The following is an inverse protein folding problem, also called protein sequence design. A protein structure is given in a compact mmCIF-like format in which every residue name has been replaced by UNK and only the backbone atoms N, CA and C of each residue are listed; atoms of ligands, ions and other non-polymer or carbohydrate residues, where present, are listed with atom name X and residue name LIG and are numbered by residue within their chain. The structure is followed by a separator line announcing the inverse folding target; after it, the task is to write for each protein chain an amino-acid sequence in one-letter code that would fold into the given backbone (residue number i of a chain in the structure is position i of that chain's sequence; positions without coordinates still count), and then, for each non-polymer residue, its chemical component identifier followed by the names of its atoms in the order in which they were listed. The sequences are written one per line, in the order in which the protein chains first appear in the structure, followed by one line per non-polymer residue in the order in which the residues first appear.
data_IF_619224162375
#
_entry.id   IF_619224162375
#
_cell.length_a   1.000
_cell.length_b   1.000
_cell.length_c   1.000
_cell.angle_alpha   90.00
_cell.angle_beta   90.00
_cell.angle_gamma   90.00
#
_symmetry.space_group_name_H-M   'P 1'
#
loop_
_entity.id
_entity.type
_entity.pdbx_description
1 polymer ?
#
# COMPACT_ATOMS: atom_id res chain seq x y z
N UNK A 1 -17.88 -62.08 47.74
CA UNK A 1 -18.31 -62.45 49.06
C UNK A 1 -18.75 -61.80 49.57
N UNK A 2 -18.04 -60.81 50.04
CA UNK A 2 -18.73 -59.51 51.49
C UNK A 2 -19.91 -58.79 50.98
N UNK A 3 -20.10 -58.32 49.64
CA UNK A 3 -21.34 -57.90 48.86
C UNK A 3 -22.79 -58.60 48.65
N UNK A 4 -22.59 -60.10 48.53
CA UNK A 4 -23.46 -61.39 49.15
C UNK A 4 -23.64 -61.31 49.84
N UNK A 5 -23.10 -61.25 51.43
CA UNK A 5 -23.63 -61.32 52.61
C UNK A 5 -24.44 -60.14 53.19
N UNK A 6 -23.58 -58.72 52.92
CA UNK A 6 -24.41 -57.85 52.65
C UNK A 6 -26.16 -57.97 52.25
N UNK A 7 -25.81 -58.10 50.78
CA UNK A 7 -27.23 -58.11 50.53
C UNK A 7 -28.45 -59.14 51.11
N UNK A 8 -27.54 -60.43 51.69
CA UNK A 8 -28.41 -61.33 52.22
C UNK A 8 -28.80 -60.40 53.49
N UNK A 9 -28.26 -60.08 54.38
CA UNK A 9 -28.38 -59.39 55.52
C UNK A 9 -29.22 -57.98 55.88
N UNK A 10 -29.34 -57.65 54.68
CA UNK A 10 -30.48 -56.01 54.81
C UNK A 10 -31.50 -56.29 53.27
N UNK A 11 -31.36 -57.04 52.42
CA UNK A 11 -32.34 -57.36 51.48
C UNK A 11 -33.63 -58.57 51.46
N UNK A 12 -32.75 -59.71 52.43
CA UNK A 12 -33.49 -60.94 52.12
C UNK A 12 -34.04 -61.29 53.35
N UNK A 13 -35.43 -62.45 53.44
CA UNK A 13 -35.93 -62.48 54.33
C UNK A 13 -35.24 -63.84 54.70
N UNK A 14 -35.24 -64.14 56.36
CA UNK A 14 -35.39 -62.76 57.83
C UNK A 14 -34.61 -62.05 57.53
N UNK A 15 -34.83 -60.49 57.93
CA UNK A 15 -33.86 -59.93 57.60
C UNK A 15 -33.10 -59.37 58.71
N UNK A 16 -31.95 -59.39 58.50
CA UNK A 16 -30.62 -59.04 59.69
C UNK A 16 -30.26 -60.69 59.95
N UNK A 17 -30.55 -61.65 59.28
CA UNK A 17 -29.99 -62.94 59.11
C UNK A 17 -28.88 -62.94 58.03
N UNK A 18 -27.79 -64.36 58.09
CA UNK A 18 -26.53 -64.43 57.12
C UNK A 18 -27.84 -65.79 56.11
N UNK A 19 -28.66 -66.27 56.93
CA UNK A 19 -29.24 -67.71 56.47
C UNK A 19 -30.09 -67.37 55.61
N UNK A 20 -30.30 -67.50 53.99
CA UNK A 20 -30.91 -67.60 52.96
C UNK A 20 -31.41 -68.95 52.68
N UNK A 21 -32.73 -69.25 52.86
CA UNK A 21 -34.12 -70.16 52.90
C UNK A 21 -34.70 -70.25 51.16
N UNK A 22 -34.52 -69.29 50.43
CA UNK A 22 -34.94 -69.35 48.93
C UNK A 22 -34.72 -69.60 48.25
N UNK A 23 -34.43 -70.60 46.95
CA UNK A 23 -33.04 -70.78 46.51
C UNK A 23 -33.41 -69.81 44.58
N UNK A 24 -33.62 -68.95 44.85
CA UNK A 24 -34.12 -67.74 43.92
C UNK A 24 -32.73 -66.86 44.60
N UNK A 25 -32.25 -66.42 45.70
CA UNK A 25 -31.89 -65.00 46.00
C UNK A 25 -30.29 -65.53 45.61
N UNK A 26 -29.54 -66.41 44.75
CA UNK A 26 -28.35 -66.29 44.22
C UNK A 26 -28.39 -65.59 43.36
N UNK A 27 -29.56 -65.87 42.07
CA UNK A 27 -29.71 -65.85 40.92
C UNK A 27 -29.86 -64.15 40.96
N UNK A 28 -31.20 -63.82 41.64
CA UNK A 28 -30.69 -62.44 41.87
C UNK A 28 -29.91 -61.38 42.08
N UNK A 29 -28.79 -61.92 43.13
CA UNK A 29 -27.63 -61.30 43.67
C UNK A 29 -26.47 -60.90 42.13
N UNK A 30 -26.78 -62.52 41.59
CA UNK A 30 -25.73 -62.73 40.41
C UNK A 30 -26.64 -61.14 39.30
N UNK A 31 -27.45 -61.30 39.32
CA UNK A 31 -28.05 -60.36 38.30
C UNK A 31 -28.20 -58.78 38.66
N UNK A 32 -28.02 -58.72 40.16
CA UNK A 32 -27.91 -57.40 40.84
C UNK A 32 -26.32 -56.86 40.90
N UNK A 33 -25.72 -57.70 40.88
CA UNK A 33 -24.07 -57.46 41.09
C UNK A 33 -23.60 -57.28 39.12
N UNK A 34 -24.49 -58.10 38.63
CA UNK A 34 -24.17 -58.16 36.88
C UNK A 34 -24.71 -56.20 36.79
N UNK A 35 -25.64 -56.50 36.87
CA UNK A 35 -26.04 -54.73 36.64
C UNK A 35 -25.63 -54.00 37.34
N UNK A 36 -25.35 -53.47 38.37
CA UNK A 36 -23.95 -52.61 38.80
C UNK A 36 -22.53 -52.47 38.65
N UNK A 37 -21.92 -53.76 38.00
CA UNK A 37 -20.47 -53.59 37.82
C UNK A 37 -21.03 -52.82 36.22
N UNK A 38 -22.02 -53.53 34.90
CA UNK A 38 -22.43 -52.95 33.94
C UNK A 38 -22.80 -51.33 33.76
N UNK A 39 -23.49 -50.95 34.68
CA UNK A 39 -23.89 -49.25 35.06
C UNK A 39 -22.75 -48.50 35.64
N UNK A 40 -21.67 -48.88 36.76
CA UNK A 40 -20.87 -48.58 36.84
C UNK A 40 -19.76 -48.32 35.73
N UNK A 41 -19.59 -49.50 35.22
CA UNK A 41 -18.89 -49.52 34.06
C UNK A 41 -19.04 -47.86 33.10
N UNK A 42 -20.53 -48.27 32.72
CA UNK A 42 -21.33 -47.07 31.58
C UNK A 42 -21.11 -46.01 32.32
N UNK A 43 -21.44 -45.55 33.51
CA UNK A 43 -21.26 -44.59 33.87
C UNK A 43 -19.62 -43.98 34.24
N UNK A 44 -18.72 -44.77 34.17
CA UNK A 44 -17.07 -44.19 34.36
C UNK A 44 -16.90 -43.91 32.70
N UNK A 45 -17.24 -44.51 31.54
CA UNK A 45 -17.12 -44.49 30.47
C UNK A 45 -17.31 -43.29 29.97
N UNK A 46 -19.20 -42.96 30.50
CA UNK A 46 -19.74 -41.39 30.27
C UNK A 46 -19.02 -40.29 30.94
N UNK A 47 -19.18 -40.73 31.57
CA UNK A 47 -18.04 -39.62 32.24
C UNK A 47 -16.63 -39.20 31.80
N UNK A 48 -16.00 -40.62 31.44
CA UNK A 48 -14.35 -39.59 30.88
C UNK A 48 -15.15 -39.38 29.08
N UNK A 49 -15.91 -40.09 28.52
CA UNK A 49 -16.20 -39.17 27.14
C UNK A 49 -16.85 -38.11 27.22
N UNK A 50 -17.62 -37.48 28.66
CA UNK A 50 -18.02 -36.28 28.31
C UNK A 50 -16.98 -35.12 28.73
N UNK A 51 -16.01 -35.64 29.78
CA UNK A 51 -14.77 -34.83 30.09
C UNK A 51 -13.81 -34.86 28.61
N UNK A 52 -13.63 -35.86 27.51
CA UNK A 52 -12.90 -35.85 26.53
C UNK A 52 -13.50 -34.77 25.34
N UNK A 53 -15.27 -34.80 25.42
CA UNK A 53 -16.08 -33.96 24.86
C UNK A 53 -16.03 -32.39 24.90
N UNK A 54 -16.00 -32.33 26.51
CA UNK A 54 -15.82 -30.66 26.87
C UNK A 54 -14.24 -30.19 26.54
N UNK A 55 -13.32 -30.85 26.52
CA UNK A 55 -12.10 -30.32 25.77
C UNK A 55 -11.51 -30.32 24.85
N UNK A 56 -12.96 -31.22 23.88
CA UNK A 56 -12.18 -30.75 22.15
C UNK A 56 -13.42 -29.66 21.90
N UNK A 57 -14.75 -29.54 22.71
CA UNK A 57 -15.62 -28.34 22.84
C UNK A 57 -14.64 -26.52 23.01
N UNK A 58 -13.86 -26.87 23.91
CA UNK A 58 -13.32 -25.69 24.33
C UNK A 58 -12.26 -25.52 24.05
N UNK A 59 -11.21 -26.61 23.12
CA UNK A 59 -10.55 -26.52 22.46
C UNK A 59 -10.47 -25.69 20.92
N UNK A 60 -12.14 -25.95 20.65
CA UNK A 60 -12.23 -25.41 19.08
C UNK A 60 -12.92 -24.25 19.31
N UNK A 61 -13.41 -23.84 20.77
CA UNK A 61 -13.93 -22.21 20.47
C UNK A 61 -12.35 -21.17 21.50
N UNK A 62 -11.37 -21.99 21.58
CA UNK A 62 -10.24 -21.13 21.51
C UNK A 62 -10.02 -20.69 20.17
N UNK A 63 -9.50 -21.82 19.32
CA UNK A 63 -9.07 -21.93 18.07
C UNK A 63 -9.88 -20.35 17.25
N UNK A 64 -11.70 -20.75 17.49
CA UNK A 64 -12.74 -20.11 16.45
C UNK A 64 -12.52 -18.46 17.09
N UNK A 65 -12.05 -18.23 18.33
CA UNK A 65 -11.89 -16.58 19.30
C UNK A 65 -10.36 -16.27 18.43
N UNK A 66 -9.28 -16.97 18.68
CA UNK A 66 -8.23 -16.57 17.96
C UNK A 66 -8.22 -16.26 17.05
N UNK A 67 -8.51 -17.32 15.80
CA UNK A 67 -8.85 -16.82 14.53
C UNK A 67 -9.67 -15.31 14.19
N UNK A 68 -10.31 -15.26 14.75
CA UNK A 68 -10.97 -13.93 14.58
C UNK A 68 -10.69 -12.66 15.17
N UNK A 69 -9.63 -13.07 16.16
CA UNK A 69 -8.55 -11.69 16.14
C UNK A 69 -7.89 -11.84 15.90
N UNK A 70 -7.17 -12.65 14.84
CA UNK A 70 -5.85 -12.53 14.00
C UNK A 70 -6.48 -11.93 12.82
N UNK A 71 -7.38 -12.46 12.45
CA UNK A 71 -8.26 -11.70 10.79
C UNK A 71 -8.15 -10.44 11.45
N UNK A 72 -8.34 -9.69 12.31
CA UNK A 72 -8.25 -8.25 12.12
C UNK A 72 -7.31 -7.35 12.71
N UNK A 73 -5.80 -8.08 12.77
CA UNK A 73 -5.00 -7.72 13.19
C UNK A 73 -4.04 -7.28 11.92
N UNK A 74 -3.28 -6.30 11.64
CA UNK A 74 -2.87 -5.75 11.14
C UNK A 74 -1.39 -5.75 10.90
N UNK A 75 -0.50 -6.87 10.18
CA UNK A 75 0.59 -6.57 9.71
C UNK A 75 1.18 -7.72 11.32
N UNK A 76 2.44 -8.25 11.10
CA UNK A 76 3.19 -9.21 11.96
C UNK A 76 3.20 -9.46 13.06
N UNK A 77 3.69 -7.93 13.54
CA UNK A 77 3.68 -6.97 15.14
C UNK A 77 2.79 -7.41 16.09
N UNK A 78 1.30 -6.94 14.90
CA UNK A 78 0.07 -7.00 15.87
C UNK A 78 -0.24 -8.05 16.20
N UNK A 79 -0.33 -9.31 14.66
CA UNK A 79 -0.62 -10.81 15.11
C UNK A 79 0.35 -11.56 16.18
N UNK A 80 1.31 -10.92 16.61
CA UNK A 80 2.37 -11.72 17.42
C UNK A 80 1.45 -11.35 18.55
N UNK A 81 1.11 -9.76 19.24
CA UNK A 81 0.81 -9.04 20.36
C UNK A 81 -0.78 -9.79 20.91
N UNK A 82 -1.56 -10.18 19.55
CA UNK A 82 -2.89 -10.71 19.88
C UNK A 82 -2.76 -12.09 20.32
N UNK A 83 -1.28 -12.68 19.59
CA UNK A 83 -1.22 -14.40 20.08
C UNK A 83 -0.56 -14.07 21.70
N UNK A 84 -0.04 -13.86 21.63
CA UNK A 84 0.88 -13.60 22.87
C UNK A 84 -0.67 -13.63 23.75
N UNK A 85 -0.91 -12.17 23.55
CA UNK A 85 -2.17 -12.07 24.67
C UNK A 85 -3.12 -13.17 24.99
N UNK A 86 -3.41 -14.18 23.93
CA UNK A 86 -4.39 -15.09 24.08
C UNK A 86 -3.63 -16.23 25.20
N UNK A 87 -2.63 -16.52 24.55
CA UNK A 87 -1.45 -17.42 25.71
C UNK A 87 -1.22 -17.26 26.46
N UNK A 88 -1.33 -15.70 27.51
CA UNK A 88 -1.19 -15.37 28.15
C UNK A 88 -2.26 -15.79 29.18
N UNK A 89 -3.97 -15.15 28.44
CA UNK A 89 -4.83 -15.93 28.92
C UNK A 89 -5.15 -17.41 29.62
N UNK A 90 -4.69 -18.06 28.47
CA UNK A 90 -5.09 -19.24 28.45
C UNK A 90 -4.19 -20.34 29.22
N UNK A 91 -3.01 -19.98 29.35
CA UNK A 91 -2.02 -20.64 29.84
C UNK A 91 -1.60 -19.85 31.51
N UNK A 92 -2.47 -18.89 31.70
CA UNK A 92 -2.21 -17.72 32.58
C UNK A 92 -0.73 -17.99 33.15
N UNK A 93 0.54 -17.87 32.29
CA UNK A 93 1.99 -17.66 32.11
C UNK A 93 2.07 -16.61 31.70
N UNK A 94 3.32 -15.89 32.05
CA UNK A 94 4.13 -15.01 30.98
C UNK A 94 4.19 -15.87 29.94
N UNK A 95 4.76 -14.81 28.58
CA UNK A 95 5.00 -14.73 27.29
C UNK A 95 6.12 -14.39 27.22
N UNK A 96 7.32 -14.68 26.23
CA UNK A 96 7.88 -14.28 26.06
C UNK A 96 8.06 -14.33 24.48
N UNK A 97 7.96 -12.93 23.47
CA UNK A 97 7.56 -13.56 22.09
C UNK A 97 9.34 -12.51 21.44
N UNK A 98 9.51 -12.93 20.31
CA UNK A 98 10.65 -12.19 19.22
C UNK A 98 9.67 -12.12 18.07
N UNK A 99 10.07 -11.00 17.21
CA UNK A 99 9.72 -10.73 15.01
C UNK A 99 10.68 -11.31 14.80
N UNK A 100 10.92 -11.49 13.28
CA UNK A 100 11.88 -11.87 12.46
C UNK A 100 11.08 -10.53 12.00
N UNK A 101 12.48 -9.36 11.45
CA UNK A 101 12.61 -8.64 10.75
C UNK A 101 13.93 -8.62 10.07
N UNK A 102 13.94 -8.20 9.04
CA UNK A 102 15.02 -8.28 8.04
C UNK A 102 16.02 -9.78 8.30
N UNK A 103 15.12 -11.39 8.12
CA UNK A 103 15.95 -11.76 8.69
C UNK A 103 16.67 -12.13 9.69
N UNK A 104 16.52 -11.35 11.28
CA UNK A 104 16.74 -11.28 12.03
C UNK A 104 16.29 -11.88 13.46
N UNK A 105 15.86 -12.22 14.55
CA UNK A 105 14.98 -11.85 15.87
C UNK A 105 15.19 -10.47 16.16
N UNK A 106 14.08 -9.96 16.34
CA UNK A 106 14.22 -8.51 16.92
C UNK A 106 14.39 -8.51 18.71
N UNK A 107 14.54 -7.73 19.40
CA UNK A 107 14.49 -8.03 21.08
C UNK A 107 12.95 -8.55 21.54
N UNK A 108 13.36 -9.01 22.23
CA UNK A 108 12.40 -10.25 23.19
C UNK A 108 11.60 -8.49 23.50
N UNK A 109 10.19 -9.36 23.62
CA UNK A 109 9.32 -8.66 24.31
C UNK A 109 8.37 -9.41 25.24
N UNK A 110 8.17 -8.91 26.20
CA UNK A 110 7.61 -10.37 27.68
C UNK A 110 5.97 -9.65 28.12
N UNK A 111 5.14 -9.93 27.92
CA UNK A 111 3.68 -10.17 28.12
C UNK A 111 3.27 -10.70 29.77
N UNK A 112 3.15 -9.93 30.31
CA UNK A 112 3.17 -10.23 31.82
C UNK A 112 1.47 -10.39 32.38
N UNK A 113 1.21 -10.93 33.47
CA UNK A 113 0.10 -10.81 34.04
C UNK A 113 0.02 -10.07 35.18
N UNK A 114 1.30 -9.85 35.45
CA UNK A 114 1.61 -9.21 36.96
C UNK A 114 2.64 -8.34 36.92
N UNK A 115 2.91 -7.24 37.54
CA UNK A 115 3.84 -6.60 37.75
C UNK A 115 5.35 -6.89 37.89
N UNK A 116 4.98 -7.76 38.75
CA UNK A 116 6.27 -8.18 39.44
C UNK A 116 7.01 -9.76 38.77
N UNK A 117 8.40 -9.81 38.68
CA UNK A 117 9.33 -10.65 37.98
C UNK A 117 9.57 -10.51 36.30
N UNK A 118 9.75 -9.20 36.11
CA UNK A 118 9.85 -9.09 34.77
C UNK A 118 11.17 -9.40 33.84
N UNK A 119 12.55 -9.14 34.86
CA UNK A 119 13.60 -9.01 34.16
C UNK A 119 14.23 -10.26 34.06
N UNK A 120 13.94 -10.91 34.29
CA UNK A 120 14.40 -12.77 34.69
C UNK A 120 14.23 -13.46 33.49
N UNK A 121 13.60 -13.20 32.33
CA UNK A 121 13.16 -14.16 30.90
C UNK A 121 13.81 -13.31 29.67
N UNK A 122 14.24 -12.23 29.84
CA UNK A 122 14.70 -11.35 28.90
C UNK A 122 16.57 -11.26 28.58
N UNK A 123 17.00 -12.37 29.30
CA UNK A 123 18.64 -12.20 29.61
C UNK A 123 19.63 -12.26 28.02
N UNK A 124 20.57 -12.20 28.14
CA UNK A 124 21.20 -12.51 26.84
C UNK A 124 21.36 -14.51 26.41
N UNK A 125 21.30 -14.63 27.97
CA UNK A 125 21.49 -16.15 27.79
C UNK A 125 19.95 -16.60 26.76
N UNK A 126 18.76 -16.50 27.28
CA UNK A 126 17.54 -16.85 26.77
C UNK A 126 17.21 -16.05 25.51
N UNK A 127 17.70 -14.79 25.10
CA UNK A 127 17.94 -14.45 23.52
C UNK A 127 18.65 -15.40 22.71
N UNK A 128 19.91 -15.95 23.25
CA UNK A 128 20.81 -17.01 22.66
C UNK A 128 20.23 -18.04 22.03
N UNK A 129 19.15 -18.68 23.18
CA UNK A 129 18.44 -19.99 22.94
C UNK A 129 17.24 -19.51 21.80
N UNK A 130 16.56 -18.29 21.69
CA UNK A 130 15.48 -18.05 21.35
C UNK A 130 16.18 -17.94 20.04
N UNK A 131 17.21 -17.33 19.74
CA UNK A 131 18.12 -17.32 18.24
C UNK A 131 18.17 -18.56 17.76
N UNK A 132 18.92 -19.73 18.32
CA UNK A 132 18.95 -20.64 18.47
C UNK A 132 17.90 -21.59 17.48
N UNK A 133 16.63 -21.22 18.17
CA UNK A 133 15.34 -22.31 18.03
C UNK A 133 14.92 -21.19 17.05
N UNK A 134 15.16 -20.03 16.20
CA UNK A 134 15.08 -19.39 14.85
C UNK A 134 15.80 -20.25 14.22
N UNK A 135 17.14 -20.74 14.17
CA UNK A 135 18.28 -20.75 13.28
C UNK A 135 18.24 -22.49 13.11
N UNK A 136 17.61 -23.07 14.10
CA UNK A 136 17.47 -24.65 13.67
C UNK A 136 15.85 -25.32 13.85
N UNK A 137 14.82 -24.40 13.86
CA UNK A 137 13.33 -24.62 13.57
C UNK A 137 12.96 -25.87 14.56
N UNK A 138 13.89 -26.14 15.77
CA UNK A 138 13.43 -26.42 16.59
C UNK A 138 13.05 -26.22 18.08
N UNK A 139 12.56 -26.94 18.77
CA UNK A 139 11.92 -26.36 20.11
C UNK A 139 13.18 -26.47 21.18
N UNK A 140 13.57 -25.69 21.94
CA UNK A 140 14.85 -25.46 22.65
C UNK A 140 14.14 -24.81 24.42
N UNK A 141 15.09 -24.87 25.20
CA UNK A 141 15.11 -24.52 26.20
C UNK A 141 14.30 -26.03 27.80
N UNK A 142 13.56 -24.98 28.38
CA UNK A 142 13.05 -26.13 29.57
C UNK A 142 12.35 -27.44 28.64
N UNK A 143 12.76 -28.29 29.84
CA UNK A 143 12.17 -29.54 29.05
C UNK A 143 11.88 -30.20 27.86
N UNK A 144 12.97 -29.72 27.62
CA UNK A 144 14.13 -30.08 25.77
C UNK A 144 15.41 -30.66 26.10
N UNK A 145 15.54 -31.46 25.18
CA UNK A 145 17.49 -31.85 24.98
C UNK A 145 18.20 -30.91 24.84
N UNK A 146 17.61 -29.88 23.68
CA UNK A 146 18.48 -28.08 24.50
C UNK A 146 18.38 -27.39 25.21
N UNK A 147 19.33 -26.81 25.62
CA UNK A 147 19.45 -26.23 26.36
C UNK A 147 18.68 -26.13 27.75
N UNK A 148 18.52 -27.55 28.79
CA UNK A 148 17.62 -28.10 29.71
C UNK A 148 17.65 -27.05 30.67
N UNK A 149 18.55 -26.22 30.84
CA UNK A 149 18.89 -25.36 32.26
C UNK A 149 18.34 -23.98 32.22
N UNK A 150 17.62 -23.94 30.73
CA UNK A 150 17.14 -22.49 30.87
C UNK A 150 15.85 -22.37 31.28
N UNK A 151 15.31 -21.21 31.64
CA UNK A 151 14.18 -20.87 32.17
C UNK A 151 12.80 -20.94 31.26
N UNK A 152 12.98 -20.94 30.26
CA UNK A 152 11.79 -20.79 29.03
C UNK A 152 11.64 -22.03 28.28
N UNK A 153 10.76 -22.78 27.40
CA UNK A 153 10.69 -23.33 26.66
C UNK A 153 10.10 -22.18 25.22
N UNK A 154 11.12 -22.54 24.17
CA UNK A 154 11.06 -21.89 23.23
C UNK A 154 10.68 -22.53 22.10
N UNK A 155 9.82 -22.56 21.27
CA UNK A 155 8.76 -22.44 19.89
C UNK A 155 9.10 -21.48 18.82
N UNK A 156 9.50 -21.96 17.57
CA UNK A 156 9.03 -21.34 16.34
C UNK A 156 8.04 -21.30 16.02
N UNK A 157 7.47 -19.84 15.62
CA UNK A 157 6.01 -19.83 14.68
C UNK A 157 6.86 -19.87 13.50
N UNK A 158 6.12 -21.03 12.86
CA UNK A 158 6.58 -21.04 11.46
C UNK A 158 5.49 -21.96 10.39
N UNK A 159 5.41 -21.65 9.03
CA UNK A 159 4.86 -22.48 8.00
C UNK A 159 5.61 -22.84 7.05
N UNK A 160 5.34 -24.21 6.91
CA UNK A 160 6.50 -24.72 6.23
C UNK A 160 7.81 -24.49 6.50
N UNK A 161 8.70 -23.89 5.61
CA UNK A 161 10.43 -23.58 5.94
C UNK A 161 10.20 -22.02 5.76
N UNK A 162 9.39 -21.14 6.40
CA UNK A 162 9.90 -20.02 6.82
C UNK A 162 9.33 -19.96 8.17
N UNK A 163 10.36 -19.23 9.24
CA UNK A 163 9.71 -19.00 10.54
C UNK A 163 9.65 -17.54 10.55
N UNK A 164 8.40 -17.30 11.51
CA UNK A 164 8.01 -15.93 11.43
C UNK A 164 8.37 -15.19 12.77
N UNK A 165 8.68 -15.76 14.09
CA UNK A 165 9.03 -15.34 15.69
C UNK A 165 9.21 -16.77 15.97
N UNK A 166 9.62 -16.29 17.51
CA UNK A 166 10.29 -17.69 18.53
C UNK A 166 9.24 -16.87 19.42
N UNK A 167 8.21 -18.12 20.08
CA UNK A 167 7.72 -17.59 21.05
C UNK A 167 8.39 -18.42 22.41
N UNK A 168 8.99 -18.06 23.69
CA UNK A 168 8.74 -18.58 24.99
C UNK A 168 7.90 -18.30 26.11
N UNK A 169 8.33 -19.51 26.71
CA UNK A 169 6.98 -19.84 27.93
C UNK A 169 7.92 -20.33 29.21
N UNK A 170 8.07 -19.88 30.17
CA UNK A 170 8.52 -19.98 31.44
C UNK A 170 8.18 -21.46 31.91
N UNK A 171 9.14 -21.94 32.80
CA UNK A 171 8.74 -23.17 33.12
C UNK A 171 9.20 -23.63 34.56
N UNK A 172 8.33 -22.43 35.32
CA UNK A 172 9.57 -22.34 36.72
C UNK A 172 9.42 -23.57 37.51
N UNK A 173 8.42 -24.51 37.70
CA UNK A 173 8.14 -25.49 38.96
C UNK A 173 7.29 -27.20 38.18
N UNK A 174 6.61 -26.25 37.10
CA UNK A 174 5.64 -26.98 36.67
C UNK A 174 5.72 -27.96 34.62
N UNK A 175 5.65 -28.78 34.58
CA UNK A 175 6.17 -29.34 33.33
C UNK A 175 4.74 -28.77 32.69
N UNK A 176 4.22 -28.10 31.15
CA UNK A 176 2.85 -28.02 30.38
C UNK A 176 2.46 -29.73 30.60
N UNK A 177 0.87 -29.46 31.20
CA UNK A 177 0.32 -30.83 30.68
C UNK A 177 -0.16 -30.97 29.38
N UNK A 178 -0.16 -31.78 28.86
CA UNK A 178 -0.59 -33.03 27.55
C UNK A 178 -1.63 -31.90 26.90
N UNK A 179 -2.82 -31.48 27.68
CA UNK A 179 -3.38 -30.34 27.17
C UNK A 179 -3.20 -28.94 26.62
N UNK A 180 -2.57 -28.34 27.36
CA UNK A 180 -2.48 -27.13 27.41
C UNK A 180 -1.33 -27.08 26.68
N UNK A 181 -0.17 -28.08 26.34
CA UNK A 181 0.95 -28.43 25.21
C UNK A 181 0.26 -28.09 24.03
N UNK A 182 -0.84 -29.18 23.80
CA UNK A 182 -2.07 -29.27 22.41
C UNK A 182 -2.10 -27.54 22.12
N UNK A 183 -3.17 -26.89 23.02
CA UNK A 183 -3.86 -25.36 22.77
C UNK A 183 -2.73 -24.95 22.75
N UNK A 184 -1.60 -24.77 22.97
CA UNK A 184 -0.09 -24.22 23.05
C UNK A 184 0.03 -24.04 21.00
N UNK A 185 0.77 -25.39 20.70
CA UNK A 185 0.59 -25.60 19.32
C UNK A 185 -0.44 -25.31 18.40
N UNK A 186 -1.44 -25.39 19.04
CA UNK A 186 -2.45 -25.25 18.21
C UNK A 186 -2.72 -23.59 17.60
N UNK A 187 -2.50 -22.45 19.03
CA UNK A 187 -2.63 -21.21 18.68
C UNK A 187 -1.29 -21.03 17.58
N UNK A 188 -0.09 -21.29 18.52
CA UNK A 188 1.37 -21.03 17.93
C UNK A 188 1.08 -21.68 15.74
N UNK A 189 0.18 -22.19 15.68
CA UNK A 189 -0.38 -22.56 14.34
C UNK A 189 -1.14 -21.75 13.25
N UNK A 190 -2.41 -21.30 14.41
CA UNK A 190 -2.78 -20.29 13.68
C UNK A 190 -1.79 -18.96 13.60
N UNK A 191 -1.37 -18.58 14.72
CA UNK A 191 -0.40 -17.33 14.12
C UNK A 191 0.83 -17.71 12.89
N UNK A 192 1.01 -18.42 13.00
CA UNK A 192 2.18 -18.37 11.72
C UNK A 192 1.23 -18.88 10.65
N UNK A 193 0.11 -19.26 10.22
CA UNK A 193 -0.42 -19.16 9.40
C UNK A 193 -1.57 -17.50 8.82
N UNK A 194 -1.76 -17.13 10.22
CA UNK A 194 -2.05 -15.53 9.89
C UNK A 194 -0.74 -14.70 9.43
N UNK A 195 0.21 -14.86 10.03
CA UNK A 195 1.57 -14.19 9.64
C UNK A 195 2.25 -14.24 8.02
N UNK A 196 1.67 -15.83 7.59
CA UNK A 196 2.17 -15.92 6.26
C UNK A 196 0.79 -15.66 5.26
N UNK A 197 -0.08 -15.46 5.83
CA UNK A 197 -1.43 -14.63 5.08
C UNK A 197 -1.14 -13.43 4.62
N UNK A 198 -0.47 -12.89 5.85
CA UNK A 198 -0.30 -11.30 5.66
C UNK A 198 0.66 -10.80 5.20
N UNK A 199 1.77 -11.71 5.00
CA UNK A 199 3.41 -11.61 4.49
C UNK A 199 2.46 -11.80 2.59
N UNK A 200 1.88 -12.79 2.35
CA UNK A 200 1.50 -12.56 0.93
C UNK A 200 0.44 -11.97 0.43
N UNK A 201 0.09 -11.47 1.32
CA UNK A 201 -1.11 -10.50 1.03
C UNK A 201 -0.44 -8.88 0.89
N UNK A 202 0.68 -8.42 1.67
CA UNK A 202 1.71 -7.00 0.64
C UNK A 202 2.55 -7.74 -0.23
N UNK A 203 2.85 -8.45 -0.43
CA UNK A 203 3.64 -9.01 -1.65
C UNK A 203 2.72 -9.15 -3.00
N UNK A 204 1.67 -9.04 -2.84
CA UNK A 204 0.43 -9.16 -3.97
C UNK A 204 0.20 -7.60 -4.02
N UNK A 205 0.28 -7.13 -3.12
CA UNK A 205 -0.22 -6.07 -3.26
C UNK A 205 1.10 -4.66 -3.69
N UNK A 206 2.48 -4.80 -3.30
CA UNK A 206 3.63 -4.86 -4.24
C UNK A 206 3.47 -4.60 -5.72
N UNK A 207 3.51 -6.18 -5.65
CA UNK A 207 3.42 -6.83 -7.48
C UNK A 207 2.48 -6.47 -8.04
N UNK A 208 0.99 -6.38 -7.68
CA UNK A 208 -0.05 -4.96 -8.50
C UNK A 208 0.64 -4.14 -8.84
N UNK A 209 1.21 -3.03 -7.97
CA UNK A 209 1.74 -1.91 -8.05
C UNK A 209 2.51 -1.99 -9.13
N UNK A 210 3.41 -2.76 -8.91
CA UNK A 210 4.51 -2.72 -10.21
C UNK A 210 4.12 -3.59 -11.40
N UNK A 211 3.07 -4.39 -11.19
CA UNK A 211 2.53 -4.46 -12.80
C UNK A 211 1.70 -3.72 -13.30
N UNK A 212 0.58 -2.69 -12.65
CA UNK A 212 0.05 -2.10 -12.94
C UNK A 212 1.19 -0.32 -13.63
N UNK A 213 1.97 -0.12 -12.93
CA UNK A 213 3.10 1.13 -13.19
C UNK A 213 3.76 0.17 -14.82
N UNK A 214 4.45 -0.75 -14.80
CA UNK A 214 4.73 -2.03 -16.12
C UNK A 214 3.61 -1.31 -17.50
N UNK A 215 2.57 -1.86 -17.12
CA UNK A 215 1.34 -1.66 -17.86
C UNK A 215 1.07 -0.17 -18.62
N UNK A 216 1.27 0.81 -17.65
CA UNK A 216 1.42 1.90 -17.41
C UNK A 216 2.36 3.09 -18.52
N UNK A 217 3.33 2.17 -18.34
CA UNK A 217 4.89 2.06 -19.43
C UNK A 217 4.50 1.76 -20.66
N UNK A 218 4.09 0.59 -21.06
CA UNK A 218 3.45 -0.35 -22.15
C UNK A 218 2.71 0.79 -23.28
N UNK A 219 2.09 0.73 -22.21
CA UNK A 219 0.04 1.64 -23.09
C UNK A 219 1.01 3.31 -23.10
N UNK A 220 1.74 3.58 -22.24
CA UNK A 220 2.46 5.02 -23.20
C UNK A 220 3.41 5.13 -24.01
N UNK A 221 4.10 3.99 -24.40
CA UNK A 221 5.03 3.79 -25.18
C UNK A 221 4.35 3.52 -26.57
N UNK A 222 3.28 2.75 -26.57
CA UNK A 222 2.62 2.43 -27.52
C UNK A 222 1.80 3.79 -28.15
N UNK A 223 1.34 4.73 -27.49
CA UNK A 223 0.53 5.86 -27.60
C UNK A 223 1.47 6.74 -28.22
N UNK A 224 2.74 6.94 -26.97
CA UNK A 224 3.77 7.79 -28.06
C UNK A 224 4.35 7.20 -29.95
N UNK A 225 4.66 6.24 -29.95
CA UNK A 225 5.11 5.48 -30.81
C UNK A 225 3.73 5.74 -31.88
N UNK A 226 2.36 5.33 -31.46
CA UNK A 226 1.78 5.91 -32.25
C UNK A 226 1.48 7.22 -33.06
N UNK A 227 1.86 8.01 -32.28
CA UNK A 227 1.51 9.39 -32.38
C UNK A 227 2.78 10.10 -32.93
N UNK A 228 3.77 9.71 -32.96
CA UNK A 228 5.23 9.81 -33.40
C UNK A 228 5.09 9.49 -34.91
N UNK A 229 4.49 8.35 -35.08
CA UNK A 229 5.11 7.93 -36.74
C UNK A 229 3.98 8.57 -37.55
N UNK A 230 2.49 8.91 -37.23
CA UNK A 230 1.68 9.90 -38.05
C UNK A 230 2.38 10.88 -39.09
N UNK A 231 3.19 12.13 -38.07
CA UNK A 231 4.00 13.55 -38.82
C UNK A 231 5.20 12.91 -39.12
N UNK A 232 5.68 11.57 -39.17
CA UNK A 232 7.12 10.96 -39.48
C UNK A 232 6.58 10.55 -40.95
N UNK A 233 5.09 9.95 -41.17
CA UNK A 233 4.70 9.40 -42.48
C UNK A 233 4.60 10.94 -43.12
N UNK A 234 4.10 11.56 -42.72
CA UNK A 234 3.43 13.08 -43.46
C UNK A 234 4.67 13.84 -43.94
N UNK A 235 5.66 13.90 -43.45
CA UNK A 235 7.10 14.28 -43.77
C UNK A 235 7.71 14.23 -44.81
N UNK A 236 7.63 12.49 -44.79
CA UNK A 236 8.31 11.45 -45.33
C UNK A 236 7.40 11.25 -47.10
N UNK A 237 5.79 11.10 -46.75
CA UNK A 237 5.04 11.55 -47.90
C UNK A 237 5.16 13.09 -48.77
N UNK A 238 5.10 13.78 -47.94
CA UNK A 238 5.49 15.35 -48.58
C UNK A 238 6.78 15.84 -49.22
N UNK A 239 8.06 15.31 -48.56
CA UNK A 239 9.18 15.17 -49.19
C UNK A 239 9.47 14.40 -50.52
N UNK A 240 9.00 12.92 -50.29
CA UNK A 240 8.94 11.72 -51.65
C UNK A 240 8.26 13.14 -52.89
N UNK A 241 6.69 13.29 -52.49
CA UNK A 241 5.93 14.44 -53.18
C UNK A 241 7.01 15.33 -54.13
N UNK A 242 7.76 15.80 -53.40
CA UNK A 242 9.02 16.94 -53.53
C UNK A 242 9.81 16.41 -54.41
N UNK A 243 10.40 15.36 -54.17
CA UNK A 243 11.51 14.52 -54.92
C UNK A 243 10.83 13.91 -56.21
N UNK A 244 9.70 13.31 -55.91
CA UNK A 244 9.18 13.02 -57.59
C UNK A 244 8.59 13.49 -58.41
N UNK A 245 7.92 14.65 -58.08
CA UNK A 245 7.31 15.34 -58.79
C UNK A 245 7.25 17.04 -59.07
N UNK A 246 8.00 17.77 -58.22
CA UNK A 246 8.53 19.33 -58.09
C UNK A 246 8.42 19.76 -59.27
N UNK A 247 8.48 19.34 -60.67
CA UNK A 247 8.59 19.85 -61.87
C UNK A 247 6.74 20.53 -62.32
N UNK A 248 5.92 19.37 -61.69
CA UNK A 248 4.29 19.21 -61.66
C UNK A 248 3.78 20.24 -60.71
N UNK A 249 4.54 20.61 -59.44
CA UNK A 249 3.59 20.97 -58.72
C UNK A 249 3.93 22.86 -58.83
N UNK A 250 2.66 23.01 -58.72
CA UNK A 250 3.16 24.85 -58.75
C UNK A 250 3.89 25.21 -57.07
N UNK A 251 4.03 26.71 -57.16
CA UNK A 251 4.90 27.02 -56.31
C UNK A 251 4.38 27.38 -55.04
N UNK A 252 2.40 27.58 -55.20
CA UNK A 252 1.84 27.61 -54.03
C UNK A 252 2.02 26.29 -53.13
N UNK A 253 1.79 25.22 -54.11
CA UNK A 253 1.69 24.10 -53.65
C UNK A 253 2.91 23.73 -52.96
N UNK A 254 4.02 23.53 -53.79
CA UNK A 254 5.68 23.65 -52.99
C UNK A 254 5.06 23.89 -51.70
N UNK A 255 5.38 25.44 -51.42
CA UNK A 255 5.21 26.15 -50.26
C UNK A 255 4.68 25.85 -49.39
N UNK A 256 3.12 25.01 -49.57
CA UNK A 256 2.35 24.33 -48.45
C UNK A 256 3.16 23.42 -48.17
N UNK A 257 3.89 22.42 -48.85
CA UNK A 257 4.38 21.42 -48.54
C UNK A 257 5.79 21.76 -47.77
N UNK A 258 6.57 22.68 -48.17
CA UNK A 258 7.83 22.83 -47.10
C UNK A 258 6.98 23.57 -45.67
N UNK A 259 6.01 23.96 -45.39
CA UNK A 259 5.22 24.08 -44.61
C UNK A 259 4.72 23.23 -43.70
N UNK A 260 4.10 22.21 -44.06
CA UNK A 260 3.81 20.93 -43.21
C UNK A 260 4.90 20.31 -42.71
N UNK A 261 6.05 20.55 -43.59
CA UNK A 261 6.93 19.62 -43.18
C UNK A 261 7.87 20.17 -42.06
N UNK A 262 7.58 21.45 -42.07
CA UNK A 262 8.20 22.28 -40.98
C UNK A 262 7.47 22.60 -39.69
N UNK A 263 6.41 22.46 -40.20
CA UNK A 263 5.46 22.35 -39.06
C UNK A 263 5.47 21.28 -37.97
N UNK A 264 5.07 19.81 -39.15
CA UNK A 264 5.12 18.38 -38.70
C UNK A 264 6.52 18.33 -37.44
N UNK A 265 7.44 18.66 -38.21
CA UNK A 265 9.41 18.37 -37.63
C UNK A 265 9.00 19.24 -36.23
N UNK A 266 8.47 20.76 -36.26
CA UNK A 266 8.54 21.49 -35.17
C UNK A 266 7.86 21.08 -33.67
N UNK A 267 7.09 20.42 -34.02
CA UNK A 267 5.68 19.89 -33.16
C UNK A 267 6.59 18.91 -33.03
N UNK A 268 7.08 17.70 -33.45
CA UNK A 268 7.88 16.55 -33.06
C UNK A 268 8.79 16.63 -32.02
N UNK A 269 10.09 17.91 -32.79
CA UNK A 269 10.79 18.06 -31.29
C UNK A 269 10.16 18.77 -30.00
N UNK A 270 8.75 19.33 -30.01
CA UNK A 270 8.17 19.65 -28.70
C UNK A 270 7.72 18.45 -28.17
N UNK A 271 7.27 17.55 -28.19
CA UNK A 271 7.16 15.93 -27.77
C UNK A 271 8.24 15.93 -27.33
N UNK A 272 9.38 15.65 -27.87
CA UNK A 272 10.57 14.76 -27.66
C UNK A 272 11.15 15.72 -26.67
N UNK A 273 10.57 16.70 -26.78
CA UNK A 273 11.55 18.04 -25.70
C UNK A 273 10.63 17.53 -23.93
N UNK A 274 9.64 17.40 -24.15
CA UNK A 274 8.22 17.35 -23.30
C UNK A 274 8.84 16.02 -22.43
N UNK A 275 8.87 15.14 -23.60
CA UNK A 275 8.88 13.30 -22.84
C UNK A 275 10.57 13.21 -22.19
N UNK A 276 11.55 13.98 -22.67
CA UNK A 276 12.48 14.16 -22.15
C UNK A 276 12.74 14.79 -20.89
N UNK A 277 12.05 15.98 -20.69
CA UNK A 277 11.26 17.01 -19.21
C UNK A 277 10.64 16.08 -18.35
N UNK A 278 10.18 15.30 -18.76
CA UNK A 278 9.19 14.31 -17.93
C UNK A 278 9.67 13.29 -17.43
N UNK A 279 10.55 12.48 -18.47
CA UNK A 279 11.71 11.38 -17.61
C UNK A 279 12.66 11.84 -16.92
N UNK A 280 13.10 13.15 -17.20
CA UNK A 280 14.49 13.59 -16.12
C UNK A 280 13.47 14.00 -14.87
N UNK A 281 12.48 14.21 -14.88
CA UNK A 281 11.46 15.05 -13.66
C UNK A 281 11.42 14.01 -12.57
N UNK A 282 10.80 12.78 -13.28
CA UNK A 282 10.13 11.07 -12.51
C UNK A 282 11.38 10.71 -12.10
N UNK A 283 12.57 10.27 -12.75
CA UNK A 283 13.55 9.65 -12.42
C UNK A 283 14.37 10.32 -11.43
N UNK A 284 13.67 11.90 -10.76
CA UNK A 284 14.92 12.31 -10.14
C UNK A 284 16.15 12.77 -10.17
N UNK A 285 16.27 12.81 -11.92
CA UNK A 285 17.98 13.20 -12.25
C UNK A 285 18.03 15.18 -12.66
N UNK A 286 16.88 15.48 -12.66
CA UNK A 286 16.44 16.71 -12.94
C UNK A 286 17.40 17.69 -11.90
N UNK A 287 18.55 18.35 -11.85
CA UNK A 287 19.35 19.35 -11.47
C UNK A 287 18.65 20.34 -11.88
N UNK A 288 17.71 21.08 -10.82
CA UNK A 288 17.06 21.81 -10.68
C UNK A 288 18.40 23.16 -10.21
N UNK A 289 18.39 24.31 -11.11
CA UNK A 289 18.60 25.54 -10.70
C UNK A 289 18.14 26.92 -10.41
N UNK A 290 17.97 26.70 -9.28
CA UNK A 290 16.80 28.27 -8.70
C UNK A 290 17.74 29.07 -8.40
N UNK A 291 17.21 29.91 -8.57
CA UNK A 291 17.70 31.43 -8.51
C UNK A 291 16.48 32.68 -8.11
N UNK A 292 16.44 33.26 -7.48
CA UNK A 292 15.91 34.23 -7.24
C UNK A 292 15.64 35.31 -8.36
N UNK A 293 14.16 35.47 -8.66
CA UNK A 293 14.51 36.34 -10.08
C UNK A 293 12.81 37.45 -9.89
N UNK A 294 13.24 38.32 -10.95
CA UNK A 294 11.88 39.48 -10.93
C UNK A 294 10.84 38.77 -11.86
N UNK A 295 9.78 38.54 -11.57
CA UNK A 295 8.64 37.65 -11.75
C UNK A 295 8.11 38.19 -13.47
N UNK A 296 8.06 39.91 -13.22
CA UNK A 296 7.79 40.59 -14.77
C UNK A 296 8.81 40.11 -15.74
N UNK A 297 10.33 40.08 -15.46
CA UNK A 297 11.34 39.72 -16.41
C UNK A 297 11.40 38.16 -17.12
N UNK A 298 10.46 37.44 -16.33
CA UNK A 298 10.12 36.00 -16.76
C UNK A 298 9.35 36.15 -17.51
N UNK A 299 7.74 36.63 -17.41
CA UNK A 299 6.78 36.60 -18.17
C UNK A 299 7.32 37.57 -19.47
N UNK A 300 8.24 38.33 -19.54
CA UNK A 300 8.45 39.44 -20.68
C UNK A 300 9.35 38.11 -21.38
N UNK A 301 10.11 37.86 -20.60
CA UNK A 301 11.13 36.61 -21.50
C UNK A 301 10.55 35.32 -22.14
N UNK A 302 9.46 35.30 -21.39
CA UNK A 302 8.28 33.54 -21.67
C UNK A 302 7.83 34.59 -22.95
N UNK A 303 7.21 35.16 -23.06
CA UNK A 303 6.45 36.17 -24.42
C UNK A 303 7.00 36.40 -25.17
N UNK A 304 8.58 36.71 -25.51
CA UNK A 304 9.49 36.34 -26.60
C UNK A 304 9.59 35.08 -26.92
N UNK A 305 9.56 33.87 -26.55
CA UNK A 305 9.47 32.56 -26.96
C UNK A 305 8.26 32.57 -27.57
N UNK A 306 6.79 32.75 -27.67
CA UNK A 306 5.76 32.82 -28.13
C UNK A 306 5.82 33.37 -29.94
N UNK A 307 5.46 32.27 -30.98
CA UNK A 307 5.88 32.13 -32.12
C UNK A 307 5.20 33.63 -32.56
N UNK A 308 5.36 34.11 -34.00
CA UNK A 308 4.89 35.63 -34.70
C UNK A 308 3.65 34.90 -35.27
N UNK A 309 3.29 33.94 -35.20
CA UNK A 309 2.24 32.97 -36.00
C UNK A 309 0.75 33.33 -35.12
N UNK A 310 0.68 34.40 -34.43
CA UNK A 310 -0.34 34.83 -33.04
C UNK A 310 -0.69 36.10 -33.36
N UNK A 311 -0.49 36.53 -34.50
CA UNK A 311 -0.61 37.94 -34.41
C UNK A 311 -2.44 38.80 -34.75
N UNK A 312 -3.36 37.30 -34.40
CA UNK A 312 -4.65 37.17 -34.02
C UNK A 312 -5.29 36.91 -33.15
N UNK A 313 -3.96 37.30 -32.00
CA UNK A 313 -4.79 37.03 -30.43
C UNK A 313 -3.43 38.19 -29.95
N UNK A 314 -4.67 38.79 -28.88
CA UNK A 314 -4.50 39.66 -27.87
C UNK A 314 -3.72 39.21 -26.38
N UNK A 315 -2.34 39.45 -26.65
CA UNK A 315 -1.55 39.12 -25.10
C UNK A 315 -1.52 40.28 -24.48
N UNK A 316 -2.06 39.80 -23.02
CA UNK A 316 -1.43 41.28 -22.24
C UNK A 316 -1.12 40.75 -21.32
N UNK A 317 0.05 41.52 -20.66
CA UNK A 317 0.75 41.15 -19.27
C UNK A 317 0.48 42.23 -18.30
N UNK A 318 0.52 41.94 -17.30
CA UNK A 318 0.04 42.86 -16.03
C UNK A 318 0.63 42.36 -14.75
N UNK A 319 1.98 42.96 -14.19
CA UNK A 319 2.58 42.10 -13.27
C UNK A 319 2.69 43.55 -11.55
N UNK A 320 2.24 42.63 -10.77
CA UNK A 320 2.78 43.75 -9.78
C UNK A 320 4.26 44.20 -9.52
N UNK A 321 4.40 45.31 -9.17
CA UNK A 321 5.92 45.35 -9.04
C UNK A 321 6.87 44.50 -8.19
N UNK A 322 8.06 44.37 -8.27
CA UNK A 322 8.99 43.74 -7.45
C UNK A 322 8.56 42.67 -6.97
N UNK A 323 8.05 41.39 -7.93
CA UNK A 323 7.44 40.12 -7.12
C UNK A 323 9.16 39.70 -7.27
N UNK A 324 9.96 39.04 -6.41
CA UNK A 324 10.66 37.85 -6.42
C UNK A 324 10.26 36.91 -6.43
N UNK A 325 10.81 35.76 -6.92
CA UNK A 325 10.40 34.25 -6.58
C UNK A 325 11.47 33.03 -6.81
N UNK A 326 11.41 32.13 -5.65
CA UNK A 326 12.43 31.58 -6.16
C UNK A 326 12.33 30.49 -7.03
N UNK A 327 13.10 30.05 -8.48
CA UNK A 327 12.45 29.74 -9.52
C UNK A 327 13.68 29.03 -10.58
N UNK A 328 13.69 27.85 -11.14
CA UNK A 328 14.12 27.93 -12.38
C UNK A 328 13.84 28.12 -13.40
N UNK A 329 14.59 29.32 -13.86
CA UNK A 329 13.82 30.31 -14.76
C UNK A 329 13.14 29.61 -15.96
N UNK A 330 13.78 28.37 -16.69
CA UNK A 330 13.96 27.77 -17.86
C UNK A 330 12.86 26.90 -17.91
N UNK A 331 12.59 26.39 -17.13
CA UNK A 331 11.06 25.64 -16.69
C UNK A 331 10.25 26.36 -16.17
N UNK A 332 10.20 27.40 -15.84
CA UNK A 332 8.87 28.61 -15.53
C UNK A 332 8.50 28.97 -16.48
N UNK A 333 9.89 29.43 -17.65
CA UNK A 333 9.20 29.44 -18.84
C UNK A 333 8.97 28.74 -19.81
N UNK A 334 9.22 27.58 -19.57
CA UNK A 334 8.02 26.59 -20.57
C UNK A 334 7.02 26.75 -19.72
N UNK A 335 6.75 26.46 -18.69
CA UNK A 335 5.15 26.32 -18.21
C UNK A 335 4.33 27.55 -18.38
N UNK A 336 4.90 28.40 -18.70
CA UNK A 336 4.52 29.63 -19.34
C UNK A 336 3.94 29.88 -20.76
N UNK A 337 4.96 29.34 -21.38
CA UNK A 337 4.56 29.13 -22.97
C UNK A 337 3.37 28.08 -23.15
N UNK A 338 4.00 26.96 -22.31
CA UNK A 338 3.32 25.58 -22.55
C UNK A 338 0.80 26.04 -22.31
N UNK A 339 0.96 27.14 -21.23
CA UNK A 339 -0.24 27.48 -20.86
C UNK A 339 -0.46 29.12 -22.23
N UNK A 340 0.48 29.78 -22.59
CA UNK A 340 -0.01 30.52 -23.37
C UNK A 340 -0.30 30.00 -24.47
N UNK A 341 0.48 28.83 -25.16
CA UNK A 341 -0.01 28.22 -26.24
C UNK A 341 -0.90 27.54 -26.00
N UNK A 342 -1.41 26.71 -25.41
CA UNK A 342 -3.10 26.00 -24.72
C UNK A 342 -3.99 27.38 -25.24
N UNK A 343 -3.89 28.05 -24.20
CA UNK A 343 -4.73 29.38 -24.80
C UNK A 343 -5.13 29.67 -26.33
N UNK A 344 -3.60 29.72 -27.27
CA UNK A 344 -4.08 30.42 -28.36
C UNK A 344 -4.34 28.97 -29.07
N UNK A 345 -4.45 27.96 -28.92
CA UNK A 345 -4.97 26.83 -28.95
C UNK A 345 -6.17 26.49 -29.35
N UNK A 346 -6.34 26.59 -28.35
CA UNK A 346 -8.19 26.12 -27.80
C UNK A 346 -8.79 27.65 -27.51
N UNK A 347 -8.63 28.51 -28.06
CA UNK A 347 -9.53 29.45 -28.49
C UNK A 347 -9.57 30.33 -29.86
N UNK A 348 -10.90 30.44 -30.55
CA UNK A 348 -10.55 30.87 -31.34
C UNK A 348 -9.82 32.82 -31.54
N UNK A 349 -9.43 32.76 -32.82
CA UNK A 349 -8.88 34.47 -33.02
C UNK A 349 -9.71 35.37 -32.73
N UNK A 350 -8.70 36.72 -31.93
CA UNK A 350 -9.71 37.35 -31.64
C UNK A 350 -9.54 37.69 -29.91
N UNK A 351 -8.88 35.74 -29.42
CA UNK A 351 -9.62 35.79 -28.08
C UNK A 351 -8.26 37.09 -27.34
N UNK A 352 -8.76 36.89 -26.14
CA UNK A 352 -7.40 37.95 -25.16
C UNK A 352 -7.28 37.22 -24.33
N UNK A 353 -5.69 36.91 -24.25
CA UNK A 353 -5.30 36.28 -23.20
C UNK A 353 -4.67 36.94 -22.22
N UNK A 354 -4.57 37.43 -20.84
CA UNK A 354 -4.16 37.61 -19.56
C UNK A 354 -2.89 37.14 -19.27
N UNK A 355 -2.00 37.10 -18.90
CA UNK A 355 -0.93 36.73 -17.68
C UNK A 355 -1.15 38.12 -16.56
N UNK A 356 -1.23 37.48 -15.40
CA UNK A 356 -1.29 38.31 -14.37
C UNK A 356 -0.18 38.03 -13.59
N UNK A 357 0.83 38.30 -12.65
CA UNK A 357 1.84 38.19 -11.75
C UNK A 357 1.58 39.19 -10.83
N UNK A 358 0.76 38.51 -9.26
CA UNK A 358 0.66 39.45 -8.04
C UNK A 358 1.44 38.68 -6.81
N UNK A 359 1.17 38.88 -5.93
CA UNK A 359 1.71 38.33 -4.33
C UNK A 359 0.49 38.52 -3.59
N UNK A 360 0.35 37.13 -3.39
CA UNK A 360 -1.14 36.93 -2.59
C UNK A 360 -0.38 35.45 -1.40
N UNK A 361 -1.28 35.63 -0.01
CA UNK A 361 -0.88 34.44 1.33
C UNK A 361 0.70 33.94 1.04
N UNK A 362 1.87 35.04 1.15
CA UNK A 362 3.16 34.83 1.11
C UNK A 362 3.48 34.27 0.01
N UNK A 363 3.36 33.92 -1.40
CA UNK A 363 3.89 33.37 -2.85
C UNK A 363 3.90 34.27 -3.43
N UNK A 364 4.14 33.90 -4.42
CA UNK A 364 4.39 34.48 -5.83
C UNK A 364 2.99 33.30 -6.48
N UNK A 365 1.81 34.45 -6.94
CA UNK A 365 0.95 33.69 -7.79
C UNK A 365 1.26 34.49 -8.97
N UNK A 366 0.80 33.80 -10.31
CA UNK A 366 0.93 33.70 -11.82
C UNK A 366 -0.25 33.42 -12.37
N UNK A 367 -1.10 33.94 -13.23
CA UNK A 367 -2.24 33.53 -13.41
C UNK A 367 -2.40 33.71 -15.22
N UNK A 368 -2.77 32.56 -16.10
CA UNK A 368 -3.15 32.62 -17.05
C UNK A 368 -4.46 32.60 -17.50
N UNK A 369 -5.14 33.98 -18.12
CA UNK A 369 -6.41 34.18 -18.43
C UNK A 369 -6.62 34.21 -19.61
N UNK A 370 -7.51 33.56 -20.28
CA UNK A 370 -8.34 33.60 -21.76
C UNK A 370 -10.13 33.45 -21.33
N UNK A 371 -10.75 34.80 -22.59
CA UNK A 371 -11.92 34.52 -22.70
C UNK A 371 -12.66 33.43 -23.52
N UNK A 372 -11.78 32.56 -23.61
CA UNK A 372 -12.29 31.20 -24.90
C UNK A 372 -13.63 30.74 -24.49
N UNK A 373 -13.78 29.36 -24.61
CA UNK A 373 -14.89 28.82 -24.34
C UNK A 373 -15.33 27.50 -23.14
N UNK A 374 -14.34 27.59 -22.27
CA UNK A 374 -13.86 27.56 -20.99
C UNK A 374 -13.55 25.62 -21.46
N UNK A 375 -13.52 24.85 -20.21
CA UNK A 375 -13.25 23.51 -20.20
C UNK A 375 -14.68 23.30 -19.43
N UNK A 376 -15.39 21.78 -20.04
CA UNK A 376 -16.33 21.60 -19.21
C UNK A 376 -15.98 20.55 -17.85
N UNK A 377 -16.53 20.80 -16.36
CA UNK A 377 -16.66 20.66 -15.00
C UNK A 377 -16.14 19.33 -15.10
N UNK A 378 -16.51 18.25 -16.53
CA UNK A 378 -16.38 16.70 -16.22
C UNK A 378 -14.60 16.37 -16.64
N UNK A 379 -14.19 17.59 -17.58
CA UNK A 379 -12.97 17.08 -18.00
C UNK A 379 -11.54 17.81 -16.74
N UNK A 380 -12.43 18.71 -16.18
CA UNK A 380 -11.24 19.40 -14.90
C UNK A 380 -10.79 18.73 -14.03
N UNK A 381 -10.92 17.70 -13.53
CA UNK A 381 -9.79 16.89 -12.53
C UNK A 381 -9.00 15.84 -13.62
N UNK A 382 -9.26 15.75 -14.83
CA UNK A 382 -8.44 14.76 -15.66
C UNK A 382 -7.13 15.50 -16.06
N UNK A 383 -7.41 17.06 -16.65
CA UNK A 383 -6.54 17.90 -17.56
C UNK A 383 -5.19 17.66 -17.09
N UNK A 384 -4.47 17.70 -16.17
CA UNK A 384 -3.54 17.94 -15.61
C UNK A 384 -2.60 16.23 -15.63
N UNK A 385 -3.74 14.99 -15.58
CA UNK A 385 -3.05 14.10 -15.80
C UNK A 385 -2.62 13.76 -17.26
N UNK A 386 -1.26 12.88 -17.60
CA UNK A 386 -0.85 12.25 -18.85
C UNK A 386 -1.53 11.57 -19.97
N UNK A 387 -1.22 12.53 -20.76
CA UNK A 387 -2.01 11.57 -22.00
C UNK A 387 -3.48 12.30 -21.78
N UNK A 388 -3.80 12.94 -21.07
CA UNK A 388 -5.48 12.89 -21.13
C UNK A 388 -5.38 14.04 -22.31
N UNK A 389 -6.69 13.63 -23.50
CA UNK A 389 -6.92 14.75 -24.33
C UNK A 389 -8.59 14.72 -24.28
N UNK A 390 -9.04 16.10 -24.24
CA UNK A 390 -10.43 16.35 -23.92
C UNK A 390 -11.04 15.89 -25.64
N UNK A 391 -12.34 15.13 -25.44
CA UNK A 391 -12.47 14.54 -27.06
C UNK A 391 -13.29 15.61 -27.55
N UNK A 392 -12.39 16.42 -28.08
CA UNK A 392 -12.88 17.82 -28.95
C UNK A 392 -13.65 17.48 -30.11
N UNK A 393 -14.75 17.01 -30.23
CA UNK A 393 -15.53 16.61 -31.87
C UNK A 393 -14.70 17.56 -33.26
N UNK A 394 -13.84 18.30 -32.91
CA UNK A 394 -13.31 19.74 -34.32
C UNK A 394 -12.43 18.47 -34.71
N UNK A 395 -12.93 17.39 -35.67
CA UNK A 395 -11.52 17.17 -36.41
C UNK A 395 -10.92 17.83 -37.60
N UNK A 396 -9.82 19.28 -36.84
CA UNK A 396 -9.05 19.78 -37.02
C UNK A 396 -7.63 19.91 -36.33
N UNK A 397 -6.89 19.56 -36.94
CA UNK A 397 -5.40 20.29 -37.23
C UNK A 397 -4.47 20.52 -35.63
N UNK A 398 -5.13 20.34 -34.35
CA UNK A 398 -4.17 20.46 -33.54
C UNK A 398 -3.66 19.25 -32.54
N UNK A 399 -2.89 18.61 -33.43
CA UNK A 399 -2.67 17.36 -32.73
C UNK A 399 -1.57 17.59 -31.27
N UNK A 400 -2.15 17.06 -29.98
CA UNK A 400 -1.72 16.96 -28.89
C UNK A 400 -1.84 15.74 -28.34
N UNK A 401 -0.63 15.77 -27.40
CA UNK A 401 -0.19 14.17 -26.86
C UNK A 401 -0.71 14.09 -25.16
N UNK A 402 -1.53 15.49 -24.58
CA UNK A 402 -1.87 15.72 -23.65
C UNK A 402 -0.21 15.57 -22.45
N UNK A 403 0.68 16.08 -23.26
CA UNK A 403 1.47 16.28 -22.05
C UNK A 403 2.05 17.51 -21.35
N UNK A 404 1.52 18.70 -22.02
CA UNK A 404 2.14 20.05 -22.07
C UNK A 404 1.74 20.54 -20.25
N UNK A 405 0.12 19.94 -19.96
CA UNK A 405 -0.38 20.36 -18.88
C UNK A 405 0.13 19.55 -17.54
N UNK A 406 0.03 17.99 -17.91
CA UNK A 406 1.07 17.53 -17.14
C UNK A 406 2.07 17.75 -16.74
N UNK A 407 2.92 18.61 -17.39
CA UNK A 407 4.26 18.73 -17.25
C UNK A 407 4.46 20.05 -16.50
N UNK A 408 3.55 20.98 -17.19
CA UNK A 408 3.29 22.03 -16.18
C UNK A 408 2.97 21.76 -13.99
N UNK A 409 2.16 20.70 -14.70
CA UNK A 409 2.04 20.37 -13.42
C UNK A 409 3.42 20.31 -12.72
N UNK A 410 3.93 19.08 -12.85
CA UNK A 410 5.18 18.20 -12.79
C UNK A 410 5.91 19.09 -12.05
N UNK A 411 6.47 20.39 -12.77
CA UNK A 411 7.46 21.64 -12.78
C UNK A 411 7.17 22.10 -11.69
N UNK A 412 5.82 22.56 -11.46
CA UNK A 412 4.84 23.48 -10.52
C UNK A 412 5.61 22.70 -8.84
N UNK A 413 4.71 21.48 -9.07
CA UNK A 413 4.93 20.91 -7.48
C UNK A 413 6.58 20.20 -7.65
N UNK A 414 7.41 20.59 -8.35
CA UNK A 414 9.03 20.27 -8.18
C UNK A 414 9.52 21.88 -7.90
N UNK A 415 8.71 22.90 -7.75
CA UNK A 415 9.35 24.23 -7.19
C UNK A 415 8.58 24.24 -5.87
N UNK A 416 8.12 23.29 -5.11
CA UNK A 416 7.19 23.45 -4.05
C UNK A 416 5.50 24.54 -4.30
N UNK A 417 5.00 24.57 -5.48
CA UNK A 417 4.16 25.17 -6.01
C UNK A 417 2.84 24.22 -5.98
N UNK A 418 1.51 25.12 -6.51
CA UNK A 418 0.52 24.40 -6.91
C UNK A 418 -0.21 25.21 -7.96
N UNK A 419 -0.50 24.46 -9.28
CA UNK A 419 -1.22 24.56 -10.57
C UNK A 419 -2.58 24.36 -10.04
N UNK A 420 -3.67 25.31 -10.65
CA UNK A 420 -4.98 24.91 -10.72
C UNK A 420 -5.62 25.92 -11.73
N UNK A 421 -6.67 25.03 -11.81
CA UNK A 421 -7.91 25.72 -13.28
C UNK A 421 -8.93 26.31 -12.54
N UNK A 422 -9.38 27.18 -12.60
CA UNK A 422 -10.74 27.89 -12.91
C UNK A 422 -11.05 28.38 -13.44
N UNK A 423 -13.02 28.08 -13.71
CA UNK A 423 -13.22 29.04 -15.08
C UNK A 423 -13.30 30.91 -14.93
N UNK A 424 -13.07 31.70 -15.95
CA UNK A 424 -13.02 32.57 -15.76
C UNK A 424 -13.95 33.27 -16.35
N UNK A 425 -15.16 34.15 -15.30
CA UNK A 425 -15.96 35.05 -15.74
C UNK A 425 -15.84 36.19 -16.81
N UNK A 426 -16.63 36.15 -17.85
CA UNK A 426 -18.17 35.29 -17.84
C UNK A 426 -17.68 34.36 -19.16
N UNK A 427 -16.77 33.62 -19.17
CA UNK A 427 -16.41 32.80 -19.63
C UNK A 427 -14.83 32.46 -19.98
N UNK A 428 -14.45 31.39 -19.71
CA UNK A 428 -13.24 30.89 -19.86
C UNK A 428 -12.32 30.27 -19.53
N UNK A 429 -11.08 30.11 -19.58
CA UNK A 429 -9.93 29.32 -18.64
C UNK A 429 -9.20 30.13 -17.66
N UNK A 430 -9.03 30.05 -16.65
CA UNK A 430 -7.70 30.83 -15.94
C UNK A 430 -6.71 29.23 -14.99
N UNK A 431 -5.94 29.46 -15.48
CA UNK A 431 -4.71 28.73 -15.05
C UNK A 431 -4.29 29.46 -14.18
N UNK A 432 -4.26 28.73 -12.84
CA UNK A 432 -3.34 29.59 -11.69
C UNK A 432 -2.42 28.85 -11.45
N UNK A 433 -0.66 29.14 -10.96
CA UNK A 433 0.14 28.81 -10.23
C UNK A 433 1.00 29.76 -9.12
N UNK A 434 1.23 28.72 -8.28
CA UNK A 434 2.08 29.18 -7.29
C UNK A 434 3.47 28.92 -7.23
N UNK A 435 4.28 29.77 -6.50
CA UNK A 435 5.47 30.09 -6.20
C UNK A 435 5.98 29.83 -4.96
N UNK A 436 7.43 30.13 -4.34
CA UNK A 436 7.70 30.70 -3.24
C UNK A 436 8.37 32.20 -3.39
N UNK A 437 8.08 32.75 -2.57
CA UNK A 437 8.47 34.18 -2.55
C UNK A 437 10.33 33.63 -2.22
N UNK A 438 10.68 35.23 -2.69
CA UNK A 438 12.06 35.10 -2.11
C UNK A 438 11.55 36.23 -1.39
N UNK A 439 12.31 36.73 -0.11
CA UNK A 439 12.53 37.58 0.65
C UNK A 439 14.16 38.43 0.24
N UNK A 440 14.04 39.61 0.09
CA UNK A 440 15.11 40.57 -0.54
C UNK A 440 15.94 40.56 1.19
N UNK A 441 16.45 40.03 1.34
CA UNK A 441 17.47 40.66 2.52
C UNK A 441 18.28 41.89 1.89
N UNK A 442 17.98 43.22 1.72
CA UNK A 442 19.32 44.44 1.56
C UNK A 442 20.00 43.72 2.49
N UNK A 443 21.13 43.47 2.66
CA UNK A 443 22.53 43.03 3.44
C UNK A 443 22.62 44.93 3.35
N UNK A 444 22.75 45.80 4.27
CA UNK A 444 23.21 47.27 4.74
C UNK A 444 24.87 47.00 4.67
#
# INVERSE_FOLDING_TARGET
VIFYYIFCFFLTEPRMSFQTYAVGYPVTFLITLISSVLTGALAAKLKTHAKLSAQLAFRTQILFDTDRLLQKAKGEREILDVTCTQLLRLLNRNITAYVVENNALSEGKLFSGAEEDTEDFLTKEEQQIARWTYENRQRAGASTHHFPQAKCLYLAIRSGNNVYGVIGIPLQKETLDSFEYSILLSVINECALAMENAQNAMEKEKNAVIAKNEQLRADLLWAISHDIRTPLCSISGNADMLLSNSERLDEATKHQIYTDIYDDSEWLIGVVENLLSITRLNDGRLKFKFSDQLLDEVIAESLRHISRKHDDYRIVSDCEELVLARMDVRLIIQVLVNLIDNAIKYTPPGTVICIQGTKTDGKAQISVKDNGPGIPDEMKPHIFQMFYTGKTTVADSHRSLGLGLALCHSIIEAHDGTLILTDHDPHGCNFTFTLPLSEVTLNE
#
